data_IF_995708821454
#
_entry.id   IF_995708821454
#
_cell.length_a   1.000
_cell.length_b   1.000
_cell.length_c   1.000
_cell.angle_alpha   90.00
_cell.angle_beta   90.00
_cell.angle_gamma   90.00
#
_symmetry.space_group_name_H-M   'P 1'
#
loop_
_entity.id
_entity.type
_entity.pdbx_description
1 polymer ?
#
# COMPACT_ATOMS: atom_id res chain seq x y z
N UNK A 1 8.28 8.16 -4.00
CA UNK A 1 8.70 7.30 -3.78
C UNK A 1 8.73 6.04 -4.90
N UNK A 2 10.04 5.47 -5.59
CA UNK A 2 9.99 4.54 -6.91
C UNK A 2 10.31 3.25 -6.87
N UNK A 3 10.14 2.19 -6.63
CA UNK A 3 11.01 1.24 -7.02
C UNK A 3 12.52 0.98 -7.43
N UNK A 4 13.53 0.57 -6.36
CA UNK A 4 14.45 0.28 -7.01
C UNK A 4 14.72 -0.70 -8.12
N UNK A 5 13.45 -1.99 -7.99
CA UNK A 5 13.42 -3.14 -9.29
C UNK A 5 12.48 -3.28 -9.39
N UNK A 6 11.75 -3.26 -10.46
CA UNK A 6 10.24 -2.86 -11.13
C UNK A 6 10.33 -4.98 -11.04
N UNK A 7 9.18 -5.03 -10.33
CA UNK A 7 8.48 -6.91 -9.87
C UNK A 7 7.32 -6.61 -10.34
N UNK A 8 6.51 -7.08 -11.77
CA UNK A 8 5.80 -7.06 -12.21
C UNK A 8 4.60 -8.14 -11.28
N UNK A 9 5.17 -8.99 -10.58
CA UNK A 9 4.29 -9.88 -10.09
C UNK A 9 3.43 -9.01 -8.65
N UNK A 10 3.88 -8.14 -8.38
CA UNK A 10 3.63 -7.30 -6.62
C UNK A 10 2.27 -6.68 -7.24
N UNK A 11 1.61 -6.29 -8.36
CA UNK A 11 0.82 -5.42 -9.13
C UNK A 11 -0.41 -6.40 -8.92
N UNK A 12 -1.17 -6.06 -7.87
CA UNK A 12 -2.51 -6.70 -7.75
C UNK A 12 -3.27 -6.42 -8.61
N UNK A 13 -4.28 -6.27 -9.31
CA UNK A 13 -4.94 -5.92 -10.06
C UNK A 13 -6.20 -6.52 -10.99
N UNK A 14 -7.42 -6.87 -11.06
CA UNK A 14 -8.26 -7.39 -11.72
C UNK A 14 -7.87 -7.25 -13.02
N UNK A 15 -7.27 -6.26 -13.98
CA UNK A 15 -7.08 -5.56 -15.25
C UNK A 15 -5.91 -7.14 -15.84
N UNK A 16 -6.21 -7.82 -17.16
CA UNK A 16 -5.67 -8.33 -18.02
C UNK A 16 -4.28 -8.61 -17.65
N UNK A 17 -3.80 -9.11 -16.97
CA UNK A 17 -1.76 -9.05 -16.83
C UNK A 17 -1.22 -8.08 -17.90
N UNK A 18 -1.64 -8.13 -19.30
CA UNK A 18 -0.84 -7.96 -20.24
C UNK A 18 -1.52 -6.47 -20.68
N UNK A 19 -2.38 -5.65 -20.12
CA UNK A 19 -2.82 -4.19 -19.95
C UNK A 19 -1.57 -3.86 -18.72
N UNK A 20 -1.97 -4.56 -17.60
CA UNK A 20 -1.10 -3.56 -16.58
C UNK A 20 0.55 -3.79 -17.16
N UNK A 21 1.10 -4.59 -17.89
CA UNK A 21 2.18 -4.75 -17.83
C UNK A 21 2.77 -3.61 -19.07
N UNK A 22 1.70 -3.43 -20.21
CA UNK A 22 1.52 -2.53 -20.94
C UNK A 22 1.94 -1.25 -20.31
N UNK A 23 1.25 -0.90 -19.41
CA UNK A 23 1.14 0.54 -18.85
C UNK A 23 2.06 0.77 -17.85
N UNK A 24 3.09 -0.65 -17.21
CA UNK A 24 4.10 -0.24 -16.26
C UNK A 24 5.50 -0.06 -17.19
N UNK A 25 5.29 -0.67 -18.65
CA UNK A 25 6.50 -0.45 -19.63
C UNK A 25 6.29 1.02 -20.15
N UNK A 26 5.52 1.42 -20.69
CA UNK A 26 4.66 2.68 -20.90
C UNK A 26 5.48 3.73 -20.49
N UNK A 27 6.46 4.14 -19.36
CA UNK A 27 7.76 4.20 -18.71
C UNK A 27 8.08 3.75 -18.15
N UNK A 28 9.32 3.38 -18.27
CA UNK A 28 10.50 2.63 -17.47
C UNK A 28 11.08 3.13 -16.91
N UNK A 29 11.09 2.28 -15.79
CA UNK A 29 11.75 2.59 -14.28
C UNK A 29 13.17 3.49 -14.88
N UNK A 30 14.13 3.07 -15.38
CA UNK A 30 15.07 4.07 -15.99
C UNK A 30 15.01 5.72 -15.96
N UNK A 31 13.87 5.46 -16.75
CA UNK A 31 13.44 6.94 -17.32
C UNK A 31 12.82 7.90 -16.09
N UNK A 32 12.34 7.25 -15.24
CA UNK A 32 11.42 7.21 -14.16
C UNK A 32 12.71 7.99 -13.26
N UNK A 33 13.91 7.35 -13.15
CA UNK A 33 15.04 7.60 -12.13
C UNK A 33 15.64 8.67 -12.82
N UNK A 34 16.38 8.52 -14.24
CA UNK A 34 16.53 9.79 -15.21
C UNK A 34 15.72 11.00 -14.86
N UNK A 35 14.62 11.16 -15.14
CA UNK A 35 13.67 12.31 -14.94
C UNK A 35 13.44 13.08 -13.12
N UNK A 36 13.64 12.34 -12.58
CA UNK A 36 13.81 13.02 -11.08
C UNK A 36 15.08 13.02 -10.99
N UNK A 37 16.37 12.71 -11.14
CA UNK A 37 17.62 12.72 -11.20
C UNK A 37 18.39 14.22 -11.71
N UNK A 38 17.72 13.77 -12.96
CA UNK A 38 18.38 15.01 -14.31
C UNK A 38 17.63 16.05 -14.47
N UNK A 39 15.94 15.60 -15.01
CA UNK A 39 15.34 16.86 -15.32
C UNK A 39 14.65 17.46 -13.85
N UNK A 40 14.48 16.72 -12.52
CA UNK A 40 14.03 17.79 -11.55
C UNK A 40 15.44 18.13 -10.57
N UNK A 41 16.29 17.89 -10.95
CA UNK A 41 17.68 17.72 -9.71
C UNK A 41 17.67 17.24 -8.68
N UNK A 42 17.01 15.79 -8.16
CA UNK A 42 16.48 15.58 -7.19
C UNK A 42 17.36 14.14 -6.96
N UNK A 43 18.40 14.00 -5.99
CA UNK A 43 19.16 12.61 -6.45
C UNK A 43 18.08 11.82 -5.54
N UNK A 44 18.26 10.46 -6.02
CA UNK A 44 17.72 9.48 -5.04
C UNK A 44 18.77 8.32 -4.72
N UNK A 45 18.18 8.09 -3.26
CA UNK A 45 19.20 6.96 -2.18
C UNK A 45 18.09 5.75 -2.22
N UNK A 46 18.82 4.50 -2.63
CA UNK A 46 18.02 3.17 -2.26
C UNK A 46 17.90 3.17 -0.87
N UNK A 47 16.91 2.98 0.15
CA UNK A 47 16.65 2.18 1.33
C UNK A 47 16.64 0.74 0.57
N UNK A 48 17.74 0.57 1.66
CA UNK A 48 18.04 -1.34 0.95
C UNK A 48 17.01 -2.57 1.13
N UNK A 49 16.21 -1.86 2.62
CA UNK A 49 15.40 -2.91 3.74
C UNK A 49 14.08 -3.01 3.15
N UNK A 50 13.40 -1.94 1.97
CA UNK A 50 12.65 -2.19 1.04
C UNK A 50 12.62 -2.35 -0.11
N UNK A 51 13.97 -1.72 -0.58
CA UNK A 51 14.20 -1.76 -1.94
C UNK A 51 13.35 -1.06 -2.68
N UNK A 52 13.08 0.31 -1.72
CA UNK A 52 12.23 1.67 -2.51
C UNK A 52 13.91 2.60 -2.56
N UNK A 53 13.55 3.50 -3.43
CA UNK A 53 14.00 4.79 -3.90
C UNK A 53 13.63 6.18 -3.48
N UNK A 54 14.10 6.77 -2.82
CA UNK A 54 13.82 8.05 -1.70
C UNK A 54 14.15 9.43 -2.36
N UNK A 55 13.90 10.67 -2.18
CA UNK A 55 14.75 11.54 -2.31
C UNK A 55 15.77 11.29 -1.15
N UNK A 56 17.41 12.16 -1.37
CA UNK A 56 18.20 11.92 -0.61
C UNK A 56 18.30 13.13 0.53
N UNK A 57 17.23 14.17 0.24
CA UNK A 57 16.58 14.93 1.24
C UNK A 57 15.76 14.46 2.81
N UNK A 58 15.06 12.98 1.88
CA UNK A 58 14.18 12.72 3.50
C UNK A 58 12.62 13.14 2.64
N UNK A 59 12.57 14.42 2.28
CA UNK A 59 11.92 15.32 2.38
C UNK A 59 10.51 15.30 1.03
N UNK A 60 9.88 14.57 1.41
CA UNK A 60 8.51 14.79 0.19
C UNK A 60 8.13 15.74 -0.39
N UNK A 61 8.34 17.45 0.78
CA UNK A 61 8.47 18.12 0.54
C UNK A 61 9.00 18.86 -0.98
N UNK A 62 10.80 18.25 -0.80
CA UNK A 62 11.33 18.74 -2.19
C UNK A 62 10.65 17.99 -3.63
N UNK A 63 10.42 16.69 -3.42
CA UNK A 63 9.46 15.69 -4.77
C UNK A 63 8.48 17.16 -4.95
N UNK A 64 7.79 17.30 -4.74
CA UNK A 64 6.41 18.12 -4.74
C UNK A 64 6.93 19.51 -5.14
N UNK A 65 8.19 20.14 -4.94
CA UNK A 65 8.39 21.34 -5.24
C UNK A 65 8.83 21.39 -6.36
N UNK A 66 9.87 20.95 -6.97
CA UNK A 66 10.44 20.08 -8.15
C UNK A 66 9.64 19.54 -9.05
N UNK A 67 8.70 19.05 -8.78
CA UNK A 67 7.78 18.76 -9.89
C UNK A 67 6.31 20.25 -10.18
N UNK A 68 6.53 20.61 -8.86
CA UNK A 68 5.72 22.31 -9.55
C UNK A 68 6.80 23.13 -10.38
N UNK A 69 7.97 23.54 -9.74
CA UNK A 69 8.66 23.95 -10.78
C UNK A 69 8.83 23.64 -12.01
N UNK A 70 9.19 22.52 -12.46
CA UNK A 70 9.19 22.04 -13.73
C UNK A 70 7.58 22.14 -14.35
N UNK A 71 6.77 22.04 -13.96
CA UNK A 71 5.52 22.05 -14.70
C UNK A 71 5.33 23.60 -14.67
N UNK A 72 5.81 24.84 -14.16
CA UNK A 72 5.66 26.20 -14.33
C UNK A 72 6.84 26.29 -15.37
N UNK A 73 7.60 25.50 -14.79
CA UNK A 73 8.69 26.26 -16.29
C UNK A 73 7.91 25.55 -17.89
N UNK A 74 7.30 24.72 -17.57
CA UNK A 74 7.17 24.10 -18.94
C UNK A 74 5.79 25.25 -19.44
N UNK A 75 5.46 26.21 -18.85
CA UNK A 75 4.05 26.44 -19.24
C UNK A 75 3.14 26.76 -18.50
N UNK A 76 2.68 25.42 -17.34
CA UNK A 76 1.55 25.23 -16.88
C UNK A 76 1.44 26.22 -15.56
N UNK A 77 -0.39 26.30 -15.98
CA UNK A 77 -0.97 27.38 -14.53
C UNK A 77 -1.34 26.33 -13.76
N UNK A 78 -0.87 26.79 -12.83
CA UNK A 78 -1.27 26.55 -11.36
C UNK A 78 -2.74 27.24 -11.10
N UNK A 79 -3.85 26.51 -10.78
CA UNK A 79 -4.80 27.44 -10.19
C UNK A 79 -4.84 26.60 -9.23
N UNK A 80 -4.56 27.64 -7.44
CA UNK A 80 -4.32 27.03 -6.17
C UNK A 80 -5.66 27.50 -5.68
N UNK A 81 -6.85 26.48 -4.76
CA UNK A 81 -8.13 26.70 -3.99
C UNK A 81 -9.23 26.57 -4.87
N UNK A 82 -9.08 26.02 -6.04
CA UNK A 82 -9.95 26.06 -7.15
C UNK A 82 -10.52 24.51 -7.29
N UNK A 83 -11.60 24.21 -7.20
CA UNK A 83 -12.23 23.34 -6.80
C UNK A 83 -13.02 23.12 -8.18
N UNK A 84 -12.70 21.96 -9.11
CA UNK A 84 -13.44 21.80 -9.94
C UNK A 84 -14.91 21.04 -9.76
N UNK A 85 -15.84 21.25 -9.78
CA UNK A 85 -17.51 20.69 -9.95
C UNK A 85 -17.97 19.96 -10.61
N UNK A 86 -17.46 20.20 -12.04
CA UNK A 86 -18.00 19.32 -13.09
C UNK A 86 -17.26 19.45 -14.41
N UNK A 87 -17.51 18.00 -15.04
CA UNK A 87 -17.24 18.90 -16.70
C UNK A 87 -17.92 17.98 -17.38
N UNK A 88 -18.31 19.02 -18.94
CA UNK A 88 -19.34 18.15 -20.24
C UNK A 88 -18.27 18.65 -21.06
N UNK A 89 -18.72 17.49 -21.84
CA UNK A 89 -18.39 18.24 -23.49
C UNK A 89 -19.05 19.06 -24.23
N UNK A 90 -18.34 19.37 -25.09
CA UNK A 90 -18.90 20.87 -25.75
C UNK A 90 -18.48 20.46 -27.47
N UNK A 91 -19.20 21.81 -28.08
CA UNK A 91 -18.67 20.82 -29.49
C UNK A 91 -17.39 21.21 -29.72
N UNK A 92 -16.53 22.52 -29.19
CA UNK A 92 -14.86 22.07 -29.76
C UNK A 92 -14.02 21.78 -28.48
N UNK A 93 -14.55 20.67 -27.56
CA UNK A 93 -13.80 20.27 -26.39
C UNK A 93 -14.45 19.97 -24.83
N UNK A 94 -13.86 20.85 -24.03
CA UNK A 94 -14.60 20.02 -22.65
C UNK A 94 -15.04 21.78 -22.04
N UNK A 95 -16.29 21.94 -21.25
CA UNK A 95 -16.21 22.88 -19.94
C UNK A 95 -16.10 22.13 -18.93
N UNK A 96 -15.28 22.88 -18.17
CA UNK A 96 -14.68 22.98 -16.79
C UNK A 96 -15.09 23.48 -15.68
N UNK A 97 -16.43 23.21 -15.11
CA UNK A 97 -17.02 24.14 -14.13
C UNK A 97 -16.26 23.85 -13.02
N UNK A 98 -15.81 25.05 -12.23
CA UNK A 98 -15.26 25.21 -10.85
C UNK A 98 -15.57 26.47 -10.18
N UNK A 99 -15.70 26.11 -8.72
CA UNK A 99 -16.85 26.74 -7.30
C UNK A 99 -16.80 28.43 -7.69
N UNK A 100 -15.54 28.87 -8.03
CA UNK A 100 -15.54 30.25 -8.15
C UNK A 100 -15.11 30.42 -9.25
N UNK A 101 -15.41 31.45 -10.16
CA UNK A 101 -15.04 32.03 -11.58
C UNK A 101 -15.80 31.39 -12.56
N UNK A 102 -15.84 31.87 -13.63
CA UNK A 102 -16.09 31.71 -14.78
C UNK A 102 -15.72 30.19 -15.67
N UNK A 103 -16.49 29.49 -15.85
CA UNK A 103 -16.52 28.09 -16.70
C UNK A 103 -14.86 28.32 -17.46
N UNK A 104 -14.18 27.05 -16.99
CA UNK A 104 -12.60 26.75 -18.11
C UNK A 104 -12.93 25.94 -19.52
N UNK A 105 -12.09 26.08 -20.24
CA UNK A 105 -12.62 25.58 -21.57
C UNK A 105 -11.28 24.70 -22.31
N UNK A 106 -11.21 23.39 -22.29
CA UNK A 106 -10.34 22.75 -22.74
C UNK A 106 -10.22 22.04 -24.36
N UNK A 107 -9.43 21.79 -24.95
CA UNK A 107 -9.91 20.80 -25.84
C UNK A 107 -9.25 19.26 -25.01
N UNK A 108 -8.80 18.73 -24.42
CA UNK A 108 -8.92 17.86 -23.62
C UNK A 108 -8.55 17.72 -22.14
N UNK A 109 -9.16 16.52 -21.10
CA UNK A 109 -8.62 16.90 -19.83
C UNK A 109 -8.01 15.64 -19.60
N UNK A 110 -7.26 15.85 -18.54
CA UNK A 110 -6.80 14.76 -17.66
C UNK A 110 -7.28 14.28 -15.72
N UNK A 111 -7.90 13.47 -16.01
CA UNK A 111 -8.87 13.38 -14.23
C UNK A 111 -7.34 12.75 -13.41
N UNK A 112 -6.78 13.51 -12.65
CA UNK A 112 -5.48 12.85 -12.18
C UNK A 112 -5.99 13.30 -10.32
N UNK A 113 -7.09 13.23 -10.11
CA UNK A 113 -7.47 13.60 -9.00
C UNK A 113 -7.59 12.37 -7.41
N UNK A 114 -6.73 11.14 -7.86
CA UNK A 114 -6.55 10.24 -7.21
C UNK A 114 -7.67 9.56 -6.88
N UNK A 115 -7.85 8.51 -5.90
CA UNK A 115 -8.96 7.81 -5.74
C UNK A 115 -9.11 8.16 -4.23
N UNK A 116 -9.13 7.12 -3.58
CA UNK A 116 -10.35 6.97 -1.46
C UNK A 116 -8.87 7.02 -0.61
N UNK A 117 -8.10 7.03 -0.71
CA UNK A 117 -6.96 6.77 -0.26
C UNK A 117 -6.76 7.90 0.95
N UNK A 118 -6.95 8.94 0.84
CA UNK A 118 -6.69 10.30 2.01
C UNK A 118 -7.47 11.03 1.69
N UNK A 119 -8.62 10.93 2.16
CA UNK A 119 -9.99 12.07 1.97
C UNK A 119 -9.47 13.53 1.96
N UNK A 120 -9.02 14.06 3.15
CA UNK A 120 -8.04 14.99 3.35
C UNK A 120 -7.33 15.87 2.68
N UNK A 121 -6.53 14.89 2.07
CA UNK A 121 -5.70 15.31 1.52
C UNK A 121 -6.36 15.46 -0.28
N UNK A 122 -7.51 15.78 -0.64
CA UNK A 122 -8.02 15.98 -2.28
C UNK A 122 -8.00 14.05 -2.63
N UNK A 123 -7.73 13.26 -2.08
CA UNK A 123 -8.03 11.88 -2.98
C UNK A 123 -9.54 11.87 -2.00
N UNK A 124 -10.90 11.75 -2.44
CA UNK A 124 -11.99 12.01 -1.97
C UNK A 124 -12.89 11.08 -3.17
N UNK A 125 -12.37 10.41 -4.32
CA UNK A 125 -13.48 10.00 -5.29
C UNK A 125 -14.20 11.38 -5.93
N UNK A 126 -13.37 12.28 -5.79
CA UNK A 126 -14.38 13.19 -6.83
C UNK A 126 -14.72 13.26 -8.45
N UNK A 127 -12.95 12.33 -8.90
CA UNK A 127 -12.98 12.52 -10.27
C UNK A 127 -13.72 11.54 -10.49
N UNK A 128 -13.57 10.23 -9.89
CA UNK A 128 -14.14 8.76 -9.86
C UNK A 128 -15.85 8.67 -10.29
N UNK A 129 -16.37 9.98 -9.13
CA UNK A 129 -18.08 10.64 -9.34
C UNK A 129 -18.16 11.13 -11.08
N UNK A 130 -16.97 12.22 -11.65
CA UNK A 130 -17.31 12.74 -12.26
C UNK A 130 -17.30 12.31 -13.52
N UNK A 131 -16.29 10.83 -13.83
CA UNK A 131 -16.42 10.13 -14.88
C UNK A 131 -17.47 8.97 -14.71
N UNK A 132 -17.88 8.84 -13.51
CA UNK A 132 -19.16 7.55 -13.76
C UNK A 132 -20.06 8.37 -14.22
N UNK A 133 -20.77 9.84 -14.22
CA UNK A 133 -21.35 10.71 -14.86
C UNK A 133 -21.33 10.98 -16.04
N UNK A 134 -20.39 10.82 -16.67
CA UNK A 134 -19.86 10.72 -18.11
C UNK A 134 -20.13 9.78 -18.91
N UNK A 135 -20.83 8.56 -17.99
CA UNK A 135 -20.74 6.85 -18.56
C UNK A 135 -19.96 6.23 -18.67
N UNK A 136 -18.75 6.23 -17.58
CA UNK A 136 -17.52 5.41 -18.03
C UNK A 136 -18.05 4.41 -16.60
N UNK A 137 -17.60 3.28 -16.91
CA UNK A 137 -17.98 2.24 -15.79
C UNK A 137 -16.73 2.31 -15.01
N UNK A 138 -17.13 2.08 -13.63
CA UNK A 138 -15.89 2.46 -12.40
C UNK A 138 -16.40 1.13 -11.38
N UNK A 139 -15.13 0.43 -11.57
CA UNK A 139 -15.17 -0.43 -11.11
C UNK A 139 -15.25 -0.75 -9.45
N UNK A 140 -15.77 -1.01 -8.19
CA UNK A 140 -16.25 -0.91 -7.10
C UNK A 140 -14.30 -1.11 -6.73
N UNK A 141 -14.14 0.41 -6.03
CA UNK A 141 -13.08 0.90 -5.12
C UNK A 141 -13.00 -0.31 -3.71
N UNK A 142 -11.89 -0.73 -3.02
CA UNK A 142 -11.43 -1.57 -2.01
C UNK A 142 -10.67 -0.35 -1.03
N UNK A 143 -10.48 -1.05 -0.10
CA UNK A 143 -9.07 -0.62 0.77
C UNK A 143 -8.28 -1.39 -0.06
N UNK A 144 -6.92 -1.26 0.37
CA UNK A 144 -5.36 -1.44 -0.46
C UNK A 144 -4.56 -1.11 1.22
N UNK A 145 -3.23 -2.13 1.28
CA UNK A 145 -2.67 -1.44 2.01
C UNK A 145 -3.10 -0.72 3.62
N UNK A 146 -3.75 -1.77 4.39
CA UNK A 146 -4.43 -1.07 5.39
C UNK A 146 -4.29 -1.94 6.54
N UNK A 147 -4.06 -1.42 7.62
CA UNK A 147 -4.18 -2.60 8.87
C UNK A 147 -5.70 -3.17 8.77
N UNK A 148 -5.17 -4.74 9.76
CA UNK A 148 -6.71 -5.76 9.59
C UNK A 148 -6.76 -5.49 11.20
N UNK A 149 -7.71 -5.28 11.33
CA UNK A 149 -8.87 -5.11 12.70
C UNK A 149 -8.91 -6.56 12.81
N UNK A 150 -8.98 -6.86 14.04
CA UNK A 150 -9.72 -8.41 14.85
C UNK A 150 -10.26 -7.96 16.12
N UNK A 151 -11.67 -8.68 16.04
CA UNK A 151 -12.78 -8.35 17.58
C UNK A 151 -12.89 -9.61 17.93
N UNK A 152 -12.70 -10.10 19.01
CA UNK A 152 -11.73 -9.59 19.83
C UNK A 152 -10.52 -9.36 19.13
N UNK A 153 -9.77 -8.58 19.22
CA UNK A 153 -7.96 -8.46 19.41
C UNK A 153 -7.22 -9.30 20.08
N UNK A 154 -7.07 -10.62 20.10
CA UNK A 154 -6.58 -11.58 20.23
C UNK A 154 -5.14 -11.48 21.52
N UNK A 155 -4.66 -10.46 20.52
CA UNK A 155 -2.93 -10.00 21.51
C UNK A 155 -3.03 -8.43 21.40
N UNK A 156 -4.00 -7.40 21.76
CA UNK A 156 -4.12 -6.46 22.00
C UNK A 156 -3.19 -6.24 22.99
N UNK A 157 -3.42 -6.64 23.88
CA UNK A 157 -1.90 -6.68 25.25
C UNK A 157 -0.38 -6.38 24.42
N UNK A 158 0.02 -6.76 23.13
CA UNK A 158 1.09 -6.91 22.61
C UNK A 158 1.25 -5.46 21.56
N UNK A 159 0.42 -4.63 21.91
CA UNK A 159 0.80 -3.38 21.32
C UNK A 159 2.15 -2.93 21.26
N UNK A 160 2.56 -2.54 20.25
CA UNK A 160 4.03 -2.32 20.26
C UNK A 160 4.87 -2.91 19.85
N UNK A 161 4.98 -4.31 20.50
CA UNK A 161 5.52 -5.72 19.95
C UNK A 161 5.63 -5.39 17.88
N UNK A 162 6.94 -5.62 17.38
CA UNK A 162 6.99 -5.49 15.79
C UNK A 162 8.53 -6.48 15.93
N UNK A 163 8.07 -6.91 14.84
CA UNK A 163 9.13 -8.62 14.17
C UNK A 163 8.81 -8.37 13.26
N UNK A 164 10.08 -9.43 12.29
CA UNK A 164 9.93 -10.03 11.02
C UNK A 164 9.27 -11.33 11.23
N UNK A 165 8.21 -10.96 10.19
CA UNK A 165 7.28 -12.36 9.80
C UNK A 165 7.20 -12.43 8.55
N UNK A 166 6.94 -13.93 8.32
CA UNK A 166 6.15 -14.57 7.18
C UNK A 166 4.13 -14.54 7.14
N UNK A 167 3.95 -13.74 6.63
CA UNK A 167 1.88 -13.39 6.75
C UNK A 167 1.42 -14.12 5.59
N UNK A 168 0.70 -15.24 5.16
CA UNK A 168 -0.16 -15.51 4.22
C UNK A 168 -1.56 -15.22 4.31
N UNK A 169 -2.40 -14.17 3.53
CA UNK A 169 -4.05 -14.30 3.57
C UNK A 169 -4.74 -15.20 2.40
N UNK A 170 -5.47 -16.23 2.79
CA UNK A 170 -5.81 -16.73 1.79
C UNK A 170 -7.86 -17.39 1.75
N UNK A 171 -8.32 -16.78 0.48
CA UNK A 171 -9.82 -17.09 1.00
C UNK A 171 -10.11 -16.83 -0.82
N UNK A 172 -11.12 -18.20 -0.56
CA UNK A 172 -11.03 -18.75 -2.28
C UNK A 172 -10.18 -19.12 -3.16
N UNK A 173 -10.24 -18.40 -4.20
CA UNK A 173 -8.91 -18.20 -5.46
C UNK A 173 -8.04 -16.85 -5.00
N UNK A 174 -8.16 -16.11 -4.11
CA UNK A 174 -7.15 -15.44 -3.84
C UNK A 174 -6.31 -15.74 -2.27
N UNK A 175 -5.04 -15.40 -2.97
CA UNK A 175 -4.14 -15.34 -2.09
C UNK A 175 -2.85 -14.83 -2.39
N UNK A 176 -2.55 -14.23 -1.03
CA UNK A 176 -0.68 -13.43 -0.84
C UNK A 176 -0.18 -13.98 -0.01
N UNK A 177 0.86 -13.67 -0.09
CA UNK A 177 2.31 -14.17 0.67
C UNK A 177 3.19 -13.05 0.65
N UNK A 178 3.47 -12.13 2.13
CA UNK A 178 4.71 -11.43 2.43
C UNK A 178 5.14 -11.64 3.36
N UNK A 179 6.45 -11.04 3.49
CA UNK A 179 7.45 -11.07 4.89
C UNK A 179 8.22 -9.76 4.99
N UNK A 180 8.19 -9.60 6.23
CA UNK A 180 8.30 -8.41 6.42
C UNK A 180 7.57 -7.70 7.74
N UNK A 181 8.14 -6.56 8.05
CA UNK A 181 8.10 -5.85 9.43
C UNK A 181 6.26 -6.24 9.39
N UNK A 182 5.96 -6.77 10.61
CA UNK A 182 4.87 -6.39 11.63
C UNK A 182 4.39 -5.90 12.53
N UNK A 183 3.58 -5.31 13.08
CA UNK A 183 3.49 -4.54 14.35
C UNK A 183 1.78 -5.04 14.83
N UNK A 184 1.69 -5.54 16.14
CA UNK A 184 0.80 -5.62 17.16
C UNK A 184 0.56 -4.10 17.35
N UNK A 185 -0.77 -4.14 17.28
CA UNK A 185 -1.76 -2.77 17.97
C UNK A 185 -3.16 -2.86 18.59
N UNK A 186 -3.28 -1.95 19.21
CA UNK A 186 -4.52 -2.02 20.52
C UNK A 186 -5.96 -2.85 19.77
N UNK A 187 -5.72 -2.60 18.31
CA UNK A 187 -7.27 -3.17 17.33
C UNK A 187 -6.81 -4.40 16.51
N UNK A 188 -5.52 -4.59 16.43
CA UNK A 188 -5.42 -5.50 15.69
C UNK A 188 -3.62 -5.52 14.91
N UNK A 189 -3.77 -5.28 14.05
CA UNK A 189 -2.02 -5.74 13.20
C UNK A 189 -1.82 -4.81 12.23
N UNK A 190 -0.69 -4.31 12.13
CA UNK A 190 -0.27 -3.18 10.78
C UNK A 190 1.16 -3.65 10.61
N UNK A 191 2.20 -3.07 9.77
CA UNK A 191 3.39 -2.92 9.11
C UNK A 191 3.29 -3.84 7.57
N UNK A 192 4.52 -3.57 7.41
CA UNK A 192 4.74 -4.10 5.83
C UNK A 192 3.73 -5.48 5.52
N UNK A 193 4.20 -6.17 5.81
CA UNK A 193 3.72 -7.43 5.63
C UNK A 193 2.12 -7.61 5.42
N UNK A 194 1.80 -6.79 6.98
CA UNK A 194 0.27 -6.98 6.93
C UNK A 194 -0.38 -5.97 5.96
N UNK A 195 0.29 -5.07 5.42
CA UNK A 195 -0.49 -4.32 4.52
C UNK A 195 -0.25 -4.89 3.15
N UNK A 196 0.72 -5.54 2.76
CA UNK A 196 0.70 -6.10 1.22
C UNK A 196 -0.10 -7.45 1.19
N UNK A 197 -0.59 -8.03 2.77
CA UNK A 197 -1.53 -9.23 2.22
C UNK A 197 -3.34 -8.51 2.53
N UNK A 198 -3.29 -7.31 2.54
CA UNK A 198 -4.53 -6.90 3.62
C UNK A 198 -5.58 -6.65 2.24
N UNK A 199 -5.37 -6.65 0.82
CA UNK A 199 -6.29 -6.86 0.08
C UNK A 199 -6.88 -8.11 0.11
N UNK A 200 -6.80 -9.23 0.25
CA UNK A 200 -7.38 -10.76 0.36
C UNK A 200 -7.99 -10.66 1.53
N UNK A 201 -8.18 -10.23 2.62
CA UNK A 201 -8.83 -10.14 3.85
C UNK A 201 -9.98 -9.23 3.32
N UNK A 202 -9.71 -7.98 2.77
CA UNK A 202 -10.90 -6.95 2.33
C UNK A 202 -11.92 -7.58 1.77
N UNK A 203 -11.05 -8.44 0.22
CA UNK A 203 -11.87 -8.22 -1.13
C UNK A 203 -12.46 -9.61 -0.42
N UNK A 204 -11.96 -10.44 0.25
CA UNK A 204 -13.18 -11.82 0.71
C UNK A 204 -14.50 -11.22 1.22
N UNK A 205 -14.46 -10.01 1.90
CA UNK A 205 -15.72 -9.60 2.11
C UNK A 205 -16.57 -9.18 1.86
N UNK A 206 -16.20 -8.09 0.67
CA UNK A 206 -16.91 -7.55 -0.15
C UNK A 206 -18.31 -8.46 -1.10
N UNK A 207 -18.17 -9.47 -1.38
CA UNK A 207 -19.02 -10.04 -1.97
C UNK A 207 -19.88 -10.94 -1.24
N UNK A 208 -19.78 -10.87 0.02
CA UNK A 208 -20.52 -11.71 1.23
C UNK A 208 -19.50 -13.26 1.33
N UNK A 209 -18.46 -13.18 1.28
CA UNK A 209 -17.48 -14.57 0.76
C UNK A 209 -17.23 -14.85 2.04
N UNK A 210 -16.92 -16.08 2.12
CA UNK A 210 -16.11 -16.70 3.43
C UNK A 210 -14.67 -15.83 3.69
N UNK A 211 -14.59 -15.06 5.06
CA UNK A 211 -13.45 -14.21 5.21
C UNK A 211 -12.17 -14.97 4.81
N UNK A 212 -11.40 -14.04 4.93
CA UNK A 212 -10.09 -14.65 4.34
C UNK A 212 -10.03 -15.31 6.02
N UNK A 213 -8.50 -16.43 5.82
CA UNK A 213 -7.77 -16.69 7.14
C UNK A 213 -6.47 -16.34 6.60
N UNK A 214 -5.77 -15.74 7.86
CA UNK A 214 -4.50 -15.39 8.09
C UNK A 214 -3.85 -15.89 8.81
N UNK A 215 -2.68 -16.84 8.29
CA UNK A 215 -1.61 -17.22 8.44
C UNK A 215 -0.40 -16.62 9.05
N UNK A 216 0.56 -16.41 10.46
CA UNK A 216 1.43 -15.53 10.64
C UNK A 216 2.97 -17.02 10.92
N UNK A 217 3.42 -16.85 10.12
CA UNK A 217 5.04 -17.93 10.65
C UNK A 217 5.86 -16.29 11.32
N UNK A 218 5.78 -16.58 12.44
CA UNK A 218 6.74 -16.01 13.40
C UNK A 218 8.66 -15.51 12.90
N UNK A 219 8.94 -16.67 12.94
CA UNK A 219 10.33 -17.10 12.40
C UNK A 219 10.04 -17.76 11.08
N UNK A 220 11.86 -17.84 10.79
CA UNK A 220 12.36 -18.16 9.46
C UNK A 220 12.55 -19.34 10.04
N UNK A 221 12.45 -20.08 11.31
CA UNK A 221 13.14 -21.35 11.62
C UNK A 221 11.94 -22.44 10.87
N UNK A 222 12.06 -23.93 10.30
CA UNK A 222 11.88 -24.65 9.79
C UNK A 222 10.90 -25.71 10.93
N UNK A 223 10.13 -26.47 10.60
CA UNK A 223 9.75 -27.44 11.41
C UNK A 223 10.95 -28.30 12.08
N UNK A 224 11.93 -28.51 11.21
CA UNK A 224 12.94 -29.68 12.00
C UNK A 224 13.69 -28.81 12.92
N UNK A 225 14.14 -27.23 12.29
CA UNK A 225 14.62 -26.13 13.71
C UNK A 225 14.13 -25.97 14.77
N UNK A 226 12.38 -26.15 14.63
CA UNK A 226 12.08 -25.88 16.21
C UNK A 226 11.74 -27.31 16.57
N UNK A 227 11.58 -28.32 15.97
CA UNK A 227 12.01 -29.34 16.91
C UNK A 227 13.02 -30.15 17.39
N UNK A 228 14.34 -29.57 16.72
CA UNK A 228 15.56 -29.30 17.53
C UNK A 228 15.59 -28.51 18.76
N UNK A 229 15.13 -27.33 18.66
CA UNK A 229 15.03 -25.96 19.57
C UNK A 229 14.12 -25.93 21.14
N UNK A 230 13.01 -27.02 20.46
CA UNK A 230 12.42 -27.42 21.62
C UNK A 230 12.16 -28.93 22.15
N UNK A 231 13.58 -29.95 21.94
CA UNK A 231 14.01 -30.75 22.78
C UNK A 231 14.39 -30.82 23.88
N UNK A 232 13.80 -31.39 25.19
CA UNK A 232 14.15 -31.67 26.38
C UNK A 232 15.92 -31.35 26.34
N UNK A 233 16.23 -30.18 27.23
CA UNK A 233 17.47 -30.86 27.47
C UNK A 233 17.91 -29.39 28.89
N UNK A 234 18.12 -30.76 29.48
CA UNK A 234 18.23 -30.34 31.33
C UNK A 234 16.98 -29.56 31.89
N UNK A 235 17.05 -28.48 32.32
CA UNK A 235 16.23 -28.14 32.96
C UNK A 235 15.57 -26.55 32.35
N UNK A 236 15.70 -26.15 30.64
CA UNK A 236 15.55 -25.62 30.01
C UNK A 236 13.65 -25.71 29.66
N UNK A 237 13.16 -24.16 29.63
CA UNK A 237 11.63 -24.17 29.91
C UNK A 237 11.22 -24.21 28.56
N UNK A 238 10.19 -25.12 27.71
CA UNK A 238 9.70 -24.35 26.93
C UNK A 238 9.70 -22.86 26.38
N UNK A 239 9.30 -22.24 27.07
CA UNK A 239 9.45 -20.28 27.42
C UNK A 239 10.61 -19.69 27.07
N UNK A 240 11.43 -20.26 27.41
CA UNK A 240 13.14 -20.07 27.28
C UNK A 240 13.85 -20.17 25.55
N UNK A 241 13.05 -21.99 25.08
CA UNK A 241 13.19 -22.14 23.54
C UNK A 241 12.71 -21.16 23.14
N UNK A 242 11.62 -20.74 23.16
CA UNK A 242 10.96 -20.37 22.47
C UNK A 242 11.16 -18.30 22.09
N UNK A 243 11.22 -17.85 23.46
CA UNK A 243 12.20 -16.85 23.86
C UNK A 243 13.42 -16.31 22.99
N UNK A 244 14.66 -17.32 22.89
CA UNK A 244 15.26 -16.97 21.36
C UNK A 244 15.03 -16.71 20.15
N UNK A 245 14.11 -17.47 19.80
CA UNK A 245 13.55 -16.70 18.61
C UNK A 245 12.69 -15.60 18.62
N UNK A 246 11.72 -15.60 19.71
CA UNK A 246 10.91 -14.69 19.48
C UNK A 246 11.04 -12.76 20.87
N UNK A 247 10.59 -12.32 20.60
CA UNK A 247 10.51 -10.83 21.57
C UNK A 247 9.43 -11.69 22.97
N UNK A 248 10.14 -11.87 24.40
CA UNK A 248 9.78 -12.25 24.77
C UNK A 248 8.01 -12.51 25.49
N UNK A 249 7.09 -10.97 25.24
CA UNK A 249 5.84 -11.28 25.12
C UNK A 249 5.26 -11.51 24.38
N UNK A 250 6.02 -12.21 23.46
CA UNK A 250 5.16 -12.27 22.45
C UNK A 250 5.50 -14.07 22.80
N UNK A 251 6.50 -14.69 23.03
CA UNK A 251 6.71 -16.08 23.40
C UNK A 251 5.85 -16.39 24.52
N UNK A 252 5.67 -15.75 25.91
CA UNK A 252 4.46 -15.76 26.53
C UNK A 252 3.52 -15.81 26.33
N UNK A 253 3.07 -14.94 25.54
CA UNK A 253 1.28 -15.03 24.93
C UNK A 253 1.24 -16.10 24.16
N UNK A 254 2.00 -16.78 23.07
CA UNK A 254 1.56 -17.73 22.14
C UNK A 254 1.74 -18.85 23.15
N UNK A 255 2.34 -19.46 24.08
CA UNK A 255 2.67 -20.81 25.25
C UNK A 255 1.14 -20.52 25.92
N UNK A 256 0.61 -19.34 26.30
CA UNK A 256 -0.23 -19.26 26.98
C UNK A 256 -1.63 -19.66 26.27
N UNK A 257 -1.40 -19.23 25.28
CA UNK A 257 -2.52 -19.73 23.81
C UNK A 257 -2.83 -21.24 23.55
N UNK A 258 -1.72 -21.99 24.04
CA UNK A 258 -1.75 -23.59 23.93
C UNK A 258 -2.06 -24.11 25.06
N UNK A 259 -2.67 -23.00 25.95
CA UNK A 259 -2.93 -23.95 27.42
C UNK A 259 -1.95 -24.96 28.00
N UNK A 260 -0.45 -24.85 27.63
CA UNK A 260 0.35 -25.37 28.19
C UNK A 260 1.10 -24.93 29.75
#
# INVERSE_FOLDING_TARGET
ILPARLDESRFVSDAPPHLVRRIVRSWPLREQIDFFERDLGLPLVEEVESAKLFPASERARDVRDRLLEQARRNGARLLMNTTVTGFAPVDAGWRIDISDGAPLHAGAIVVATGGLSVPNTGSDGAGLRVVKGLGHEVRPTYAALTPLIAHPAPFGELSGVSLRVTITARADRLSSTATGGFLFTHQGYSGPAVLDVSHVAVRSRMDGGVPARVAVRWTSLDDWAWTEALRPHGSRSVLSAVGDALPSRLAEALIAATGI
#
